data_IF_708237590567
#
_entry.id   IF_708237590567
#
_cell.length_a   1.000
_cell.length_b   1.000
_cell.length_c   1.000
_cell.angle_alpha   90.00
_cell.angle_beta   90.00
_cell.angle_gamma   90.00
#
_symmetry.space_group_name_H-M   'P 1'
#
loop_
_entity.id
_entity.type
_entity.pdbx_description
1 polymer ?
#
# COMPACT_ATOMS: atom_id res chain seq x y z
N UNK A 1 8.13 -5.62 -0.38
CA UNK A 1 7.34 -6.44 0.47
C UNK A 1 6.77 -7.11 0.06
N UNK A 2 6.21 -8.39 0.72
CA UNK A 2 5.95 -9.34 0.02
C UNK A 2 4.02 -10.01 -0.17
N UNK A 3 3.72 -10.10 -0.97
CA UNK A 3 2.11 -9.82 -0.85
C UNK A 3 1.04 -10.08 0.08
N UNK A 4 2.11 -11.30 0.58
CA UNK A 4 1.41 -12.08 2.23
C UNK A 4 1.45 -10.94 3.51
N UNK A 5 2.44 -10.57 3.35
CA UNK A 5 3.00 -9.20 4.17
C UNK A 5 1.77 -8.15 4.20
N UNK A 6 1.62 -7.97 3.04
CA UNK A 6 0.90 -6.50 2.27
C UNK A 6 -0.95 -6.72 2.96
N UNK A 7 -1.35 -8.04 2.58
CA UNK A 7 -2.40 -8.69 2.66
C UNK A 7 -2.30 -8.69 4.73
N UNK A 8 -1.77 -8.85 5.26
CA UNK A 8 -1.89 -8.91 6.90
C UNK A 8 -1.79 -7.42 7.10
N UNK A 9 -1.01 -6.96 6.19
CA UNK A 9 -1.01 -5.09 7.37
C UNK A 9 -2.42 -4.49 6.34
N UNK A 10 -3.19 -4.68 5.13
CA UNK A 10 -4.18 -4.26 5.09
C UNK A 10 -5.40 -4.85 6.14
N UNK A 11 -5.32 -6.04 6.41
CA UNK A 11 -6.23 -6.72 7.17
C UNK A 11 -6.06 -6.26 8.66
N UNK A 12 -4.80 -5.82 9.35
CA UNK A 12 -4.74 -5.75 10.78
C UNK A 12 -4.74 -4.21 10.22
N UNK A 13 -4.97 -3.38 9.67
CA UNK A 13 -4.47 -1.80 9.50
C UNK A 13 -3.73 -1.21 10.13
N UNK A 14 -2.64 -2.18 9.51
CA UNK A 14 -0.94 -1.45 9.87
C UNK A 14 -0.45 -0.54 9.11
N UNK A 15 0.08 0.91 8.77
CA UNK A 15 0.73 1.28 8.12
C UNK A 15 2.28 0.55 7.37
N UNK A 16 2.09 0.96 6.23
CA UNK A 16 3.75 0.46 5.44
C UNK A 16 4.37 1.57 4.99
N UNK A 17 5.76 1.75 5.01
CA UNK A 17 6.38 2.46 4.26
C UNK A 17 6.32 2.86 2.92
N UNK A 18 6.62 3.72 1.93
CA UNK A 18 6.88 3.63 0.88
C UNK A 18 7.97 5.39 0.82
N UNK A 19 9.04 5.16 0.21
CA UNK A 19 10.29 6.10 0.28
C UNK A 19 10.07 7.12 1.05
N UNK A 20 10.38 6.76 2.77
CA UNK A 20 10.17 7.20 4.02
C UNK A 20 9.07 7.73 4.68
N UNK A 21 7.84 8.17 4.03
CA UNK A 21 6.13 8.35 4.21
C UNK A 21 5.60 6.69 4.41
N UNK A 22 4.49 7.33 5.69
CA UNK A 22 3.77 5.85 6.15
C UNK A 22 2.38 6.44 5.10
N UNK A 23 1.87 4.84 4.45
CA UNK A 23 0.62 4.35 4.35
C UNK A 23 -0.26 3.56 4.59
N UNK A 24 -1.73 3.71 4.68
CA UNK A 24 -2.14 2.57 4.26
C UNK A 24 -3.19 1.99 3.30
N UNK A 25 -2.48 0.87 3.72
CA UNK A 25 -3.44 -0.16 2.46
C UNK A 25 -4.78 -0.29 2.44
N UNK A 26 -5.58 0.57 1.45
CA UNK A 26 -7.12 0.02 1.03
C UNK A 26 -7.45 -0.95 0.16
N UNK A 27 -6.69 -1.27 -0.75
CA UNK A 27 -6.80 -2.10 -1.71
C UNK A 27 -5.41 -3.27 -1.97
N UNK A 28 -5.33 -4.26 -2.56
CA UNK A 28 -4.27 -5.11 -3.34
C UNK A 28 -5.31 -6.00 -4.39
N UNK A 29 -4.85 -5.34 -5.73
CA UNK A 29 -5.03 -6.36 -7.54
C UNK A 29 -3.90 -6.88 -7.73
N UNK A 30 -4.78 -7.97 -8.69
CA UNK A 30 -3.72 -7.99 -9.19
C UNK A 30 -3.66 -7.89 -10.56
N UNK A 31 -2.47 -7.89 -11.67
CA UNK A 31 -2.73 -7.01 -12.76
C UNK A 31 -2.73 -8.48 -13.50
N UNK A 32 -3.56 -7.86 -14.59
CA UNK A 32 -4.17 -9.62 -15.15
C UNK A 32 -2.45 -9.90 -16.14
N UNK A 33 -2.64 -11.11 -16.47
CA UNK A 33 -1.46 -11.14 -17.62
C UNK A 33 -0.02 -11.31 -17.31
N UNK A 34 -0.07 -10.55 -15.94
CA UNK A 34 1.93 -10.39 -14.98
C UNK A 34 1.47 -11.44 -13.47
N UNK A 35 2.43 -11.37 -12.65
CA UNK A 35 2.69 -11.79 -11.63
C UNK A 35 2.32 -10.61 -10.82
N UNK A 36 2.63 -9.29 -11.12
CA UNK A 36 2.73 -8.50 -10.19
C UNK A 36 1.37 -8.24 -9.45
N UNK A 37 1.35 -7.48 -8.15
CA UNK A 37 0.25 -7.42 -7.46
C UNK A 37 0.67 -5.71 -7.01
N UNK A 38 -0.66 -4.77 -7.02
CA UNK A 38 -0.94 -3.64 -7.03
C UNK A 38 -1.67 -3.34 -5.44
N UNK A 39 -0.83 -2.66 -4.69
CA UNK A 39 -1.54 -2.05 -3.86
C UNK A 39 -2.25 -0.29 -4.02
N UNK A 40 -3.08 -0.37 -3.87
CA UNK A 40 -4.10 1.04 -3.43
C UNK A 40 -3.64 1.61 -1.94
N UNK A 41 -3.06 2.50 -2.18
CA UNK A 41 -2.59 3.01 -0.50
C UNK A 41 -2.78 4.92 -0.65
N UNK A 42 -3.09 5.66 0.59
CA UNK A 42 -3.28 6.89 0.79
C UNK A 42 -2.20 7.08 2.22
N UNK A 43 -2.20 8.17 1.52
CA UNK A 43 -0.49 8.44 2.92
C UNK A 43 -1.56 9.24 3.71
N UNK A 44 -0.79 8.63 4.82
CA UNK A 44 -1.50 9.23 6.26
C UNK A 44 -0.70 10.29 6.93
N UNK A 45 -1.49 11.20 6.72
CA UNK A 45 -1.17 12.82 7.05
C UNK A 45 -2.70 13.16 7.63
N UNK A 46 -2.38 14.75 8.35
CA UNK A 46 -3.29 14.96 9.17
C UNK A 46 -4.15 15.93 7.91
N UNK A 47 -4.08 16.12 7.35
CA UNK A 47 -4.89 16.33 5.86
C UNK A 47 -5.35 15.48 5.21
N UNK A 48 -6.40 14.37 5.33
CA UNK A 48 -6.72 13.50 4.77
C UNK A 48 -7.25 13.81 3.28
N UNK A 49 -7.76 15.22 3.00
CA UNK A 49 -8.62 15.68 1.49
C UNK A 49 -7.07 16.36 0.44
N UNK A 50 -6.13 16.72 1.29
CA UNK A 50 -5.00 17.20 0.73
C UNK A 50 -4.31 15.83 -0.87
N UNK A 51 -4.49 14.72 0.10
CA UNK A 51 -3.49 13.25 -1.00
C UNK A 51 -4.53 12.52 -1.53
N UNK A 52 -4.87 12.19 -2.71
CA UNK A 52 -5.53 11.24 -3.25
C UNK A 52 -4.77 9.80 -2.76
N UNK A 53 -5.44 9.04 -3.49
CA UNK A 53 -5.06 7.44 -3.22
C UNK A 53 -4.08 7.08 -4.84
N UNK A 54 -3.12 6.67 -4.26
CA UNK A 54 -2.17 5.69 -5.46
C UNK A 54 -2.11 4.33 -5.42
N UNK A 55 -1.87 3.95 -6.96
CA UNK A 55 -1.72 2.55 -6.89
C UNK A 55 0.26 2.37 -7.07
N UNK A 56 0.34 1.42 -6.31
CA UNK A 56 1.73 1.16 -6.48
C UNK A 56 2.39 -0.38 -6.72
N UNK A 57 2.97 -0.88 -6.91
CA UNK A 57 3.60 -1.85 -7.27
C UNK A 57 3.91 -2.50 -5.50
N UNK A 58 3.83 -3.54 -5.19
CA UNK A 58 3.90 -4.11 -3.66
C UNK A 58 5.25 -4.22 -3.58
N UNK A 59 5.96 -4.76 -4.46
CA UNK A 59 7.33 -4.45 -3.87
C UNK A 59 8.26 -3.86 -3.63
N UNK A 60 7.61 -2.45 -3.57
CA UNK A 60 8.24 -1.11 -3.56
C UNK A 60 8.06 -1.02 -2.01
N UNK A 61 7.15 -1.27 -1.37
CA UNK A 61 6.41 -0.86 -0.04
C UNK A 61 7.45 -2.14 0.69
N UNK A 62 7.58 -1.48 2.23
CA UNK A 62 8.44 -2.00 3.20
C UNK A 62 7.38 -1.67 3.85
N UNK A 63 7.78 -2.44 5.28
CA UNK A 63 7.14 -2.65 6.52
C UNK A 63 7.65 -1.55 7.46
N UNK A 64 6.54 -1.05 8.07
CA UNK A 64 6.73 -0.12 8.80
C UNK A 64 7.52 -0.56 10.34
#
# INVERSE_FOLDING_TARGET
MLTTQARLAMKNKQPVRLVGDLYNILDIKHVNGTRKMVATIKKICLDQYRYKEIDVDVDYLEQA
#
